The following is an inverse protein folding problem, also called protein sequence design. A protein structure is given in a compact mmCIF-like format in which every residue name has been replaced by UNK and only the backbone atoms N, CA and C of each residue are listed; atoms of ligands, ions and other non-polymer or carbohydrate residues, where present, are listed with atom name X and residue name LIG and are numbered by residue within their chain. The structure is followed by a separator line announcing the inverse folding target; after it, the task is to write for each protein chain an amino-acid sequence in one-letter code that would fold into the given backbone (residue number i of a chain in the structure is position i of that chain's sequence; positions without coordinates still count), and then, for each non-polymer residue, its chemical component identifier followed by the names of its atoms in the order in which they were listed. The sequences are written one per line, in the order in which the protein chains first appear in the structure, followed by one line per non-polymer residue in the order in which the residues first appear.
data_IF_347219092538
#
_entry.id   IF_347219092538
#
_cell.length_a   1.000
_cell.length_b   1.000
_cell.length_c   1.000
_cell.angle_alpha   90.00
_cell.angle_beta   90.00
_cell.angle_gamma   90.00
#
_symmetry.space_group_name_H-M   'P 1'
#
loop_
_entity.id
_entity.type
_entity.pdbx_description
1 polymer ?
#
# COMPACT_ATOMS: atom_id res chain seq x y z
N UNK A 1 -2.21 -13.29 3.32
CA UNK A 1 -3.50 -13.76 3.20
C UNK A 1 -4.29 -13.88 1.85
N UNK A 2 -4.97 -14.70 1.26
CA UNK A 2 -5.45 -15.16 -0.08
C UNK A 2 -6.75 -14.09 -0.32
N UNK A 3 -7.09 -13.20 -1.31
CA UNK A 3 -8.23 -12.21 -1.17
C UNK A 3 -8.79 -13.18 -2.47
N UNK A 4 -10.25 -13.70 -1.84
CA UNK A 4 -10.92 -14.55 -2.43
C UNK A 4 -11.98 -13.38 -3.05
N UNK A 5 -12.78 -14.40 -4.33
CA UNK A 5 -13.27 -13.60 -5.51
C UNK A 5 -14.45 -12.98 -4.54
N UNK A 6 -15.08 -13.81 -3.38
CA UNK A 6 -16.14 -12.82 -2.84
C UNK A 6 -15.98 -11.44 -1.71
N UNK A 7 -14.86 -11.35 -1.57
CA UNK A 7 -14.22 -10.28 -0.65
C UNK A 7 -13.51 -9.08 -1.29
N UNK A 8 -15.41 -8.64 -1.54
CA UNK A 8 -15.35 -7.37 -2.32
C UNK A 8 -15.32 -6.01 -0.83
N UNK A 9 -14.90 -6.07 -0.01
CA UNK A 9 -14.35 -5.33 0.61
C UNK A 9 -12.63 -5.30 0.55
N UNK A 10 -12.08 -5.94 0.07
CA UNK A 10 -10.56 -5.87 -0.74
C UNK A 10 -10.38 -4.83 -1.47
N UNK A 11 -9.02 -3.92 -1.55
CA UNK A 11 -8.93 -3.17 -2.39
C UNK A 11 -7.32 -3.54 -3.26
N UNK A 12 -7.40 -2.70 -4.52
CA UNK A 12 -5.75 -2.85 -5.28
C UNK A 12 -5.82 -1.17 -5.28
N UNK A 13 -4.38 -1.00 -4.63
CA UNK A 13 -4.06 0.24 -4.93
C UNK A 13 -2.54 0.48 -5.57
N UNK A 14 -2.94 1.54 -6.90
CA UNK A 14 -1.72 1.38 -7.78
C UNK A 14 -1.03 3.06 -7.55
N UNK A 15 0.39 3.07 -7.08
CA UNK A 15 1.16 4.13 -7.06
C UNK A 15 1.70 4.04 -8.24
N UNK A 16 1.77 5.30 -8.62
CA UNK A 16 2.66 6.00 -9.91
C UNK A 16 3.92 6.05 -8.92
N UNK A 17 5.02 5.45 -10.28
CA UNK A 17 6.39 5.73 -10.18
C UNK A 17 6.35 7.76 -10.94
N UNK A 18 7.53 8.39 -10.24
CA UNK A 18 8.06 9.94 -10.79
C UNK A 18 9.19 9.66 -11.15
N UNK A 19 9.28 10.36 -12.25
CA UNK A 19 10.73 10.70 -12.74
C UNK A 19 11.17 12.28 -11.52
N UNK A 20 12.73 11.87 -11.65
CA UNK A 20 13.30 13.13 -10.78
C UNK A 20 12.94 15.02 -10.51
N UNK A 21 11.82 14.62 -11.89
CA UNK A 21 10.77 16.54 -12.39
C UNK A 21 9.69 16.45 -11.54
N UNK A 22 9.21 14.90 -10.68
CA UNK A 22 8.17 14.44 -9.91
C UNK A 22 6.94 14.31 -11.18
N UNK A 23 7.46 14.07 -12.62
CA UNK A 23 6.41 13.43 -13.28
C UNK A 23 6.23 11.93 -13.16
N UNK A 24 4.61 11.52 -13.56
CA UNK A 24 4.45 9.73 -13.90
C UNK A 24 4.94 9.20 -14.47
N UNK A 25 5.77 8.20 -13.97
CA UNK A 25 6.60 7.70 -15.41
C UNK A 25 5.84 6.66 -16.58
N UNK A 26 4.56 6.40 -16.30
CA UNK A 26 3.46 5.63 -16.72
C UNK A 26 3.48 3.78 -15.89
N UNK A 27 4.33 3.72 -14.65
CA UNK A 27 5.00 2.42 -14.45
C UNK A 27 4.03 3.10 -12.91
N UNK A 28 3.60 1.85 -12.63
CA UNK A 28 2.92 1.46 -11.50
C UNK A 28 3.44 0.58 -9.98
N UNK A 29 3.16 0.94 -9.28
CA UNK A 29 3.30 0.09 -7.53
C UNK A 29 1.89 -0.53 -7.49
N UNK A 30 1.65 -1.83 -7.23
CA UNK A 30 0.17 -2.42 -7.00
C UNK A 30 0.55 -2.82 -5.89
N UNK A 31 -0.46 -2.38 -4.69
CA UNK A 31 -0.71 -2.78 -3.45
C UNK A 31 -1.95 -3.72 -3.30
N UNK A 32 -1.62 -5.00 -2.54
CA UNK A 32 -3.17 -5.79 -2.52
C UNK A 32 -3.65 -5.96 -0.93
N UNK A 33 -4.91 -4.95 -0.27
CA UNK A 33 -5.09 -4.94 0.82
C UNK A 33 -6.65 -5.97 0.41
N UNK A 34 -6.52 -7.25 1.51
CA UNK A 34 -7.71 -7.78 1.84
C UNK A 34 -8.91 -7.13 2.82
N UNK A 35 -9.68 -7.21 2.65
CA UNK A 35 -10.91 -6.62 3.20
C UNK A 35 -10.80 -6.77 5.08
N UNK A 36 -10.11 -8.13 5.39
CA UNK A 36 -10.25 -7.95 6.51
C UNK A 36 -9.41 -7.12 7.45
N UNK A 37 -8.15 -6.72 6.53
CA UNK A 37 -7.39 -5.27 7.56
C UNK A 37 -7.76 -4.35 7.42
N UNK A 38 -8.36 -4.29 6.18
CA UNK A 38 -9.35 -2.70 6.18
C UNK A 38 -10.49 -2.93 7.15
N UNK A 39 -11.22 -4.23 7.65
CA UNK A 39 -12.03 -3.81 8.50
C UNK A 39 -11.58 -3.64 10.09
N UNK A 40 -10.80 -3.84 10.61
CA UNK A 40 -9.64 -4.03 11.45
C UNK A 40 -9.29 -2.35 11.48
N UNK A 41 -9.22 -1.85 10.84
CA UNK A 41 -8.17 -0.17 10.52
C UNK A 41 -7.09 -0.19 10.62
N UNK A 42 -6.41 -1.30 10.20
CA UNK A 42 -4.98 -1.76 10.15
C UNK A 42 -4.37 -1.83 9.28
N UNK A 43 -4.94 -1.11 8.32
CA UNK A 43 -4.84 -0.99 6.64
C UNK A 43 -3.83 0.22 6.51
N UNK A 44 -4.12 1.34 7.41
CA UNK A 44 -3.32 2.26 6.90
C UNK A 44 -1.59 1.88 7.49
N UNK A 45 -1.50 1.86 8.80
CA UNK A 45 -0.45 0.79 9.48
C UNK A 45 0.57 0.27 8.38
N UNK A 46 -0.26 -0.87 7.99
CA UNK A 46 -0.16 -1.55 7.12
C UNK A 46 0.55 -1.12 5.53
N UNK A 47 -0.39 -0.08 4.82
CA UNK A 47 0.61 0.67 3.96
C UNK A 47 1.17 1.41 4.03
N UNK A 48 1.89 1.94 5.00
CA UNK A 48 2.76 3.21 5.66
C UNK A 48 3.81 2.31 5.62
N UNK A 49 3.77 0.83 6.01
CA UNK A 49 5.19 -0.31 6.21
C UNK A 49 5.67 -1.06 5.15
N UNK A 50 4.40 -0.96 4.09
CA UNK A 50 5.07 -1.46 2.05
C UNK A 50 5.32 -0.45 1.91
N UNK A 51 4.89 0.99 2.01
CA UNK A 51 5.57 2.07 1.15
C UNK A 51 6.98 2.70 1.41
N UNK A 52 6.99 2.66 2.88
CA UNK A 52 8.44 2.89 3.61
C UNK A 52 9.42 1.13 2.93
N UNK A 53 9.21 0.23 2.87
CA UNK A 53 10.10 -0.67 2.45
C UNK A 53 10.30 -0.46 1.36
N UNK A 54 9.18 -0.29 0.52
CA UNK A 54 9.68 -0.31 -0.83
C UNK A 54 10.36 1.37 -1.05
N UNK A 55 10.42 1.91 -0.43
CA UNK A 55 11.25 3.57 -0.45
C UNK A 55 10.28 4.86 -0.83
N UNK A 56 8.97 4.66 -0.91
CA UNK A 56 8.19 5.47 -1.08
C UNK A 56 8.10 6.74 -0.06
N UNK A 57 8.11 6.48 1.06
CA UNK A 57 8.24 7.00 2.19
C UNK A 57 9.34 6.77 2.77
N UNK A 58 9.46 7.79 3.90
CA UNK A 58 10.92 7.63 4.92
C UNK A 58 10.36 8.30 6.26
N UNK A 59 10.79 7.95 7.67
CA UNK A 59 10.61 7.80 8.72
C UNK A 59 8.98 7.88 9.23
N UNK A 60 8.26 7.45 8.23
CA UNK A 60 6.50 7.37 8.64
C UNK A 60 6.16 6.11 9.53
N UNK A 61 6.73 5.04 9.56
CA UNK A 61 6.60 3.97 10.34
C UNK A 61 8.06 3.22 10.81
N UNK A 62 7.49 3.02 12.54
CA UNK A 62 8.47 2.65 13.26
C UNK A 62 8.29 1.40 13.98
N UNK A 63 9.13 0.20 13.82
CA UNK A 63 8.93 -1.54 14.41
C UNK A 63 8.84 -1.08 15.55
N UNK A 64 9.43 -0.15 16.09
CA UNK A 64 8.63 -0.24 17.87
C UNK A 64 7.63 0.92 18.47
N UNK A 65 6.91 0.14 19.18
CA UNK A 65 5.54 0.86 19.83
C UNK A 65 6.58 1.74 20.96
#
# INVERSE_FOLDING_TARGET
RIIKATDHASAQISVGNVDENGRYTGENKTYALCGFVRAMGESDDCMNRLTQRDGYLKGVWTGSR
#
